data_IF_813758195741
#
_entry.id   IF_813758195741
#
_cell.length_a   1.000
_cell.length_b   1.000
_cell.length_c   1.000
_cell.angle_alpha   90.00
_cell.angle_beta   90.00
_cell.angle_gamma   90.00
#
_symmetry.space_group_name_H-M   'P 1'
#
loop_
_entity.id
_entity.type
_entity.pdbx_description
1 polymer ?
#
# COMPACT_ATOMS: atom_id res chain seq x y z
N UNK A 1 0.35 14.00 -17.17
CA UNK A 1 0.40 15.24 -16.74
C UNK A 1 -0.96 15.31 -15.36
N UNK A 2 -1.36 15.93 -14.08
CA UNK A 2 -2.21 16.19 -13.17
C UNK A 2 -3.59 17.27 -14.01
N UNK A 3 -4.70 16.80 -14.25
CA UNK A 3 -5.78 17.69 -13.97
C UNK A 3 -6.00 18.65 -13.16
N UNK A 4 -6.72 19.18 -13.23
CA UNK A 4 -7.27 20.52 -12.66
C UNK A 4 -7.89 20.14 -11.10
N UNK A 5 -8.16 18.62 -10.72
CA UNK A 5 -9.09 18.07 -9.63
C UNK A 5 -7.96 17.71 -8.88
N UNK A 6 -6.86 16.69 -9.72
CA UNK A 6 -5.56 16.50 -8.84
C UNK A 6 -4.74 17.55 -8.40
N UNK A 7 -4.45 18.82 -8.97
CA UNK A 7 -4.14 19.63 -8.57
C UNK A 7 -4.70 20.13 -7.19
N UNK A 8 -6.56 20.72 -7.31
CA UNK A 8 -6.58 20.90 -6.03
C UNK A 8 -6.38 19.96 -4.94
N UNK A 9 -6.44 18.51 -4.65
CA UNK A 9 -6.19 17.32 -3.75
C UNK A 9 -4.85 17.58 -3.57
N UNK A 10 -3.69 17.73 -4.42
CA UNK A 10 -2.65 18.02 -3.97
C UNK A 10 -2.22 18.76 -2.78
N UNK A 11 -2.69 20.09 -3.29
CA UNK A 11 -2.73 21.66 -3.00
C UNK A 11 -2.65 21.72 -1.38
N UNK A 12 -3.68 20.70 -0.84
CA UNK A 12 -3.84 20.49 0.44
C UNK A 12 -3.14 20.00 1.37
N UNK A 13 -1.73 18.65 0.56
CA UNK A 13 -1.25 18.14 1.38
C UNK A 13 -0.08 19.63 1.78
N UNK A 14 0.66 19.10 3.01
CA UNK A 14 1.94 19.41 3.42
C UNK A 14 2.77 19.88 1.78
N UNK A 15 3.50 21.25 2.17
CA UNK A 15 4.31 21.35 1.06
C UNK A 15 5.16 19.97 0.37
N UNK A 16 6.03 19.68 1.16
CA UNK A 16 7.08 19.31 1.39
C UNK A 16 6.75 17.92 0.99
N UNK A 17 5.43 17.18 1.36
CA UNK A 17 5.03 16.07 0.92
C UNK A 17 4.07 16.31 -0.91
N UNK A 18 3.12 17.55 -1.13
CA UNK A 18 3.31 18.09 -2.58
C UNK A 18 4.14 17.76 -3.37
N UNK A 19 5.09 18.31 -2.91
CA UNK A 19 6.45 18.59 -3.66
C UNK A 19 6.99 16.72 -4.38
N UNK A 20 6.77 15.79 -4.00
CA UNK A 20 6.66 14.54 -4.49
C UNK A 20 6.14 14.59 -5.41
N UNK A 21 5.15 15.09 -5.66
CA UNK A 21 3.55 14.51 -6.93
C UNK A 21 4.37 14.14 -8.39
N UNK A 22 5.64 15.39 -8.90
CA UNK A 22 5.93 15.20 -9.72
C UNK A 22 6.68 13.66 -10.44
N UNK A 23 7.68 13.19 -9.01
CA UNK A 23 8.34 12.02 -9.05
C UNK A 23 7.56 10.68 -9.01
N UNK A 24 6.45 10.76 -7.63
CA UNK A 24 5.75 9.89 -7.37
C UNK A 24 4.23 10.23 -7.15
N UNK A 25 3.44 10.51 -8.67
CA UNK A 25 2.40 10.96 -8.62
C UNK A 25 1.33 10.10 -8.42
N UNK A 26 1.55 8.57 -8.59
CA UNK A 26 0.57 7.85 -7.52
C UNK A 26 0.02 7.42 -6.34
N UNK A 27 1.75 7.80 -5.60
CA UNK A 27 1.16 7.51 -4.54
C UNK A 27 1.14 9.00 -3.64
N UNK A 28 1.24 10.23 -4.58
CA UNK A 28 1.04 11.17 -3.73
C UNK A 28 -0.96 11.68 -4.05
N UNK A 29 -1.19 10.92 -4.87
CA UNK A 29 -2.48 11.64 -5.42
C UNK A 29 -3.53 10.32 -4.55
N UNK A 30 -2.34 9.10 -4.26
CA UNK A 30 -3.60 8.38 -3.03
C UNK A 30 -3.65 8.85 -1.72
N UNK A 31 -2.06 9.55 -1.51
CA UNK A 31 -2.16 10.30 -0.32
C UNK A 31 -3.20 11.34 0.08
N UNK A 32 -3.47 12.07 -1.39
CA UNK A 32 -4.19 13.04 -1.45
C UNK A 32 -5.19 12.34 -1.27
N UNK A 33 -5.81 11.78 -1.70
CA UNK A 33 -7.43 11.63 -1.83
C UNK A 33 -8.21 10.67 -0.65
N UNK A 34 -6.90 10.35 0.24
CA UNK A 34 -7.07 9.81 1.26
C UNK A 34 -6.72 10.65 2.62
N UNK A 35 -6.18 12.07 2.34
CA UNK A 35 -5.57 12.73 3.45
C UNK A 35 -6.69 13.28 4.05
N UNK A 36 -7.88 13.71 3.68
CA UNK A 36 -8.88 13.89 4.74
C UNK A 36 -9.68 12.86 5.55
N UNK A 37 -9.42 11.53 5.20
CA UNK A 37 -9.96 10.18 6.27
C UNK A 37 -9.51 10.51 7.69
N UNK A 38 -10.71 9.39 7.98
CA UNK A 38 -9.65 9.69 10.11
C UNK A 38 -9.54 7.92 10.00
N UNK A 39 -8.34 8.44 10.85
CA UNK A 39 -7.44 7.15 11.29
C UNK A 39 -8.43 6.18 11.67
N UNK A 40 -8.29 4.77 11.75
CA UNK A 40 -9.05 3.54 11.67
C UNK A 40 -9.51 3.45 13.24
N UNK A 41 -10.40 3.17 13.70
CA UNK A 41 -11.17 2.86 14.96
C UNK A 41 -10.17 1.67 15.86
N UNK A 42 -10.23 2.35 17.01
CA UNK A 42 -9.29 1.55 17.96
C UNK A 42 -9.72 -0.08 18.13
N UNK A 43 -9.00 -1.14 17.88
CA UNK A 43 -9.59 -2.58 18.11
C UNK A 43 -9.61 -2.61 16.54
N UNK A 44 -9.58 -1.54 15.33
CA UNK A 44 -10.60 -2.12 14.25
C UNK A 44 -9.54 -3.96 13.75
N UNK A 45 -10.32 -4.75 13.11
CA UNK A 45 -10.09 -5.87 12.51
C UNK A 45 -10.13 -5.88 11.03
N UNK A 46 -8.98 -5.72 10.45
CA UNK A 46 -9.13 -5.90 9.09
C UNK A 46 -10.03 -7.11 8.67
N UNK A 47 -10.42 -6.94 7.40
CA UNK A 47 -11.44 -8.02 6.37
C UNK A 47 -9.82 -8.27 5.40
N UNK A 48 -9.86 -7.17 4.85
CA UNK A 48 -8.46 -7.51 3.75
C UNK A 48 -7.34 -6.41 4.08
N UNK A 49 -6.21 -6.98 3.65
CA UNK A 49 -5.00 -6.27 3.54
C UNK A 49 -4.19 -6.26 2.64
N UNK A 50 -4.18 -5.63 2.05
CA UNK A 50 -2.99 -5.54 0.54
C UNK A 50 -1.63 -4.93 0.65
N UNK A 51 -0.80 -4.78 0.48
CA UNK A 51 0.68 -4.58 0.31
C UNK A 51 1.03 -4.23 -1.01
N UNK A 52 1.55 -3.00 -1.09
CA UNK A 52 2.08 -2.60 -2.84
C UNK A 52 3.53 -2.53 -2.55
N UNK A 53 4.57 -2.45 -3.49
CA UNK A 53 5.66 -2.08 -3.70
C UNK A 53 6.14 -1.98 -4.56
N UNK A 54 7.02 -0.07 -4.68
CA UNK A 54 7.57 0.38 -6.11
C UNK A 54 5.84 0.36 -6.85
N UNK A 55 6.43 0.33 -8.24
CA UNK A 55 5.62 -0.14 -9.50
C UNK A 55 4.57 -1.04 -9.78
N UNK A 56 4.36 -1.51 -8.74
CA UNK A 56 3.20 -2.89 -8.72
C UNK A 56 1.83 -2.99 -9.13
N UNK A 57 1.54 -3.65 -10.45
CA UNK A 57 0.13 -3.28 -10.55
C UNK A 57 -0.73 -4.08 -9.74
N UNK A 58 -0.24 -5.30 -9.11
CA UNK A 58 -0.44 -6.20 -8.20
C UNK A 58 -0.50 -6.02 -6.48
N UNK A 59 -0.81 -6.55 -5.91
CA UNK A 59 -0.56 -6.41 -4.74
C UNK A 59 0.51 -8.04 -3.58
N UNK A 60 1.72 -7.46 -3.63
CA UNK A 60 2.92 -8.49 -3.08
C UNK A 60 2.10 -8.89 -1.66
N UNK A 61 1.68 -8.49 -1.12
CA UNK A 61 1.03 -9.38 -0.24
C UNK A 61 -0.64 -9.19 -0.39
N UNK A 62 -1.30 -10.38 -0.08
CA UNK A 62 -2.99 -10.33 -0.18
C UNK A 62 -3.50 -11.00 1.00
N UNK A 63 -4.08 -10.61 1.68
CA UNK A 63 -4.83 -11.37 3.36
C UNK A 63 -5.96 -10.58 3.34
N UNK A 64 -6.89 -12.21 2.95
CA UNK A 64 -8.14 -11.83 3.09
C UNK A 64 -8.59 -13.07 4.07
N UNK A 65 -9.59 -12.22 4.88
CA UNK A 65 -10.21 -12.91 6.33
C UNK A 65 -8.91 -13.54 6.80
N UNK A 66 -7.79 -13.13 7.23
CA UNK A 66 -6.59 -13.43 8.22
C UNK A 66 -6.28 -14.41 6.96
N UNK A 67 -6.25 -14.81 6.27
CA UNK A 67 -5.50 -16.16 5.30
C UNK A 67 -4.38 -15.26 4.12
N UNK A 68 -3.84 -15.56 4.44
CA UNK A 68 -2.60 -15.40 2.81
C UNK A 68 -3.35 -15.93 1.97
N UNK A 69 -3.76 -15.62 0.70
CA UNK A 69 -4.47 -15.16 -0.40
C UNK A 69 -3.02 -15.30 -1.52
N UNK A 70 -2.00 -14.03 -1.71
CA UNK A 70 -1.41 -14.28 -2.62
C UNK A 70 -0.09 -13.68 -2.02
N UNK A 71 1.17 -13.73 -2.45
CA UNK A 71 2.47 -13.79 -2.15
C UNK A 71 3.59 -13.28 -3.33
N UNK A 72 4.01 -12.44 -3.65
CA UNK A 72 5.07 -12.29 -4.63
C UNK A 72 5.95 -11.52 -3.99
N UNK A 73 7.35 -12.35 -3.81
CA UNK A 73 8.51 -12.39 -3.55
C UNK A 73 9.04 -11.02 -3.81
N UNK A 74 9.35 -9.90 -2.86
CA UNK A 74 10.46 -9.13 -3.04
C UNK A 74 12.15 -9.34 -3.89
N UNK A 75 12.40 -9.05 -5.25
CA UNK A 75 13.58 -8.92 -5.35
C UNK A 75 14.62 -8.58 -4.18
N UNK A 76 15.16 -9.30 -3.34
CA UNK A 76 15.79 -7.97 -2.28
C UNK A 76 17.25 -7.24 -2.56
N UNK A 77 17.70 -7.03 -3.77
CA UNK A 77 18.31 -6.67 -3.87
C UNK A 77 17.72 -4.90 -4.85
N UNK A 78 16.69 -4.95 -5.01
CA UNK A 78 15.92 -3.60 -4.59
C UNK A 78 15.25 -2.88 -3.78
N UNK A 79 15.59 -1.91 -3.18
CA UNK A 79 15.00 -0.62 -2.16
C UNK A 79 13.96 -0.52 -3.33
N UNK A 80 12.54 -0.28 -2.83
CA UNK A 80 11.54 0.02 -2.89
C UNK A 80 11.67 1.38 -3.37
N UNK A 81 10.87 1.87 -4.16
CA UNK A 81 10.98 3.45 -4.17
C UNK A 81 9.98 3.65 -3.09
N UNK A 82 8.73 2.99 -3.27
CA UNK A 82 7.55 3.29 -2.75
C UNK A 82 7.31 1.95 -2.07
N UNK A 83 5.93 2.21 -0.73
CA UNK A 83 5.56 0.62 0.06
C UNK A 83 3.62 1.60 0.39
N UNK A 84 3.17 0.82 0.04
CA UNK A 84 1.74 1.09 0.04
C UNK A 84 0.64 0.43 0.55
N UNK A 85 0.30 0.44 1.49
CA UNK A 85 -1.06 -0.31 2.16
C UNK A 85 -1.77 -0.16 2.16
N UNK A 86 -2.99 -1.04 1.42
CA UNK A 86 -4.37 -0.56 1.82
C UNK A 86 -4.70 -1.60 2.66
N UNK A 87 -5.47 -1.04 3.21
CA UNK A 87 -6.92 -2.34 4.39
C UNK A 87 -8.38 -1.61 3.80
N UNK A 88 -8.92 -3.08 3.75
CA UNK A 88 -10.35 -2.87 3.15
C UNK A 88 -11.11 -1.95 2.19
N UNK A 89 -9.85 -1.92 1.46
CA UNK A 89 -10.44 -0.81 -0.09
C UNK A 89 -9.61 0.39 0.25
N UNK A 90 -9.20 1.01 1.46
CA UNK A 90 -8.60 2.14 1.93
C UNK A 90 -6.78 2.34 1.67
N UNK A 91 -6.50 3.23 1.35
CA UNK A 91 -5.28 3.71 1.71
C UNK A 91 -4.92 3.94 2.86
N UNK A 92 -4.03 3.42 3.70
CA UNK A 92 -4.22 3.53 5.17
C UNK A 92 -2.82 3.53 5.43
N UNK A 93 -1.64 3.83 4.55
CA UNK A 93 -0.15 3.51 4.92
C UNK A 93 0.40 4.02 3.68
N UNK A 94 1.32 4.80 3.16
CA UNK A 94 1.99 5.09 1.93
C UNK A 94 3.43 5.94 2.52
N UNK A 95 4.57 4.91 2.36
CA UNK A 95 5.82 5.70 2.50
C UNK A 95 6.48 5.84 1.00
N UNK A 96 7.22 6.58 0.56
CA UNK A 96 8.10 6.90 -0.19
C UNK A 96 9.37 7.01 0.10
N UNK A 97 10.49 6.64 -0.56
CA UNK A 97 11.77 6.51 -0.50
C UNK A 97 12.44 6.34 1.07
N UNK A 98 11.65 5.51 2.23
CA UNK A 98 11.72 5.81 3.41
C UNK A 98 11.16 6.42 4.17
N UNK A 99 10.52 7.46 3.56
CA UNK A 99 9.45 8.73 4.02
C UNK A 99 8.09 8.35 4.31
N UNK A 100 7.69 8.40 5.08
CA UNK A 100 6.35 8.14 5.94
C UNK A 100 5.63 9.37 4.89
N UNK A 101 4.38 9.12 4.10
CA UNK A 101 3.56 10.02 3.36
C UNK A 101 2.26 10.39 4.15
N UNK A 102 1.95 9.13 4.09
CA UNK A 102 0.37 8.78 5.15
C UNK A 102 0.54 7.62 5.90
N UNK A 103 -0.30 7.99 7.21
CA UNK A 103 -0.04 6.64 8.00
C UNK A 103 -1.63 6.78 9.00
N UNK A 104 -2.18 6.04 8.84
CA UNK A 104 -3.78 5.95 9.19
C UNK A 104 -3.88 4.12 9.86
N UNK A 105 -2.81 3.68 10.51
CA UNK A 105 -2.93 2.44 10.81
C UNK A 105 -2.89 2.30 12.39
N UNK A 106 -3.01 3.28 13.34
CA UNK A 106 -3.18 3.27 14.80
C UNK A 106 -4.06 2.55 15.74
N UNK A 107 -5.12 2.63 14.79
CA UNK A 107 -6.15 1.43 15.44
C UNK A 107 -6.26 0.44 15.09
N UNK A 108 -5.59 -0.30 14.24
CA UNK A 108 -5.80 -1.51 13.43
C UNK A 108 -5.35 -2.25 14.62
N UNK A 109 -5.49 -3.64 14.81
CA UNK A 109 -4.97 -4.90 15.11
C UNK A 109 -4.57 -5.56 13.84
N UNK A 110 -3.33 -6.19 13.41
CA UNK A 110 -2.58 -6.57 12.11
C UNK A 110 -3.19 -8.31 12.45
N UNK A 111 -4.14 -9.09 11.49
CA UNK A 111 -4.48 -9.95 11.78
C UNK A 111 -3.24 -10.96 11.94
N UNK A 112 -3.10 -12.13 13.25
CA UNK A 112 -2.97 -13.25 12.90
C UNK A 112 -3.02 -14.06 10.80
N UNK A 113 -1.65 -14.34 10.48
CA UNK A 113 -1.72 -14.54 9.37
C UNK A 113 -2.00 -15.97 9.05
N UNK A 114 -2.85 -16.79 8.49
CA UNK A 114 -2.73 -18.29 8.40
C UNK A 114 -2.48 -18.54 7.26
N UNK A 115 -1.31 -19.70 7.39
CA UNK A 115 -0.58 -19.43 5.78
C UNK A 115 -1.25 -21.12 5.08
N UNK A 116 -1.75 -20.82 4.17
CA UNK A 116 -1.48 -22.78 3.63
C UNK A 116 -0.44 -22.64 2.30
N UNK A 117 0.14 -23.55 3.06
CA UNK A 117 1.87 -24.10 2.13
C UNK A 117 1.70 -24.13 0.88
N UNK A 118 0.58 -24.91 0.39
CA UNK A 118 0.04 -25.26 -1.27
C UNK A 118 0.04 -23.87 -1.52
N UNK A 119 -0.75 -22.76 -1.18
CA UNK A 119 -1.40 -21.53 -2.21
C UNK A 119 0.22 -20.70 -2.03
N UNK A 120 0.97 -20.72 -1.19
CA UNK A 120 2.33 -20.24 -0.91
C UNK A 120 3.32 -20.03 -1.88
N UNK A 121 3.50 -21.77 -1.95
CA UNK A 121 4.63 -22.73 -2.99
C UNK A 121 3.91 -21.78 -4.08
N UNK A 122 2.36 -21.99 -4.80
CA UNK A 122 1.93 -21.59 -6.34
C UNK A 122 1.99 -20.64 -6.55
N UNK A 123 1.81 -19.54 -5.16
CA UNK A 123 2.16 -18.16 -5.18
C UNK A 123 3.76 -17.66 -5.85
N UNK A 124 4.91 -18.38 -4.76
CA UNK A 124 6.29 -18.30 -5.23
C UNK A 124 6.55 -18.61 -6.86
N UNK A 125 6.25 -19.96 -6.99
CA UNK A 125 6.89 -20.39 -8.92
C UNK A 125 5.93 -19.35 -9.38
N UNK A 126 4.51 -19.08 -9.67
CA UNK A 126 4.05 -18.18 -10.07
C UNK A 126 4.92 -16.87 -10.28
N UNK A 127 5.50 -15.98 -9.65
CA UNK A 127 6.32 -15.43 -9.21
C UNK A 127 7.63 -15.29 -10.35
N UNK A 128 8.49 -16.52 -10.04
CA UNK A 128 9.42 -17.16 -10.44
C UNK A 128 9.34 -17.35 -12.42
N UNK A 129 8.37 -17.01 -12.82
CA UNK A 129 7.82 -17.24 -14.03
C UNK A 129 7.46 -16.49 -15.16
N UNK A 130 7.43 -15.12 -14.52
CA UNK A 130 7.20 -13.73 -14.78
C UNK A 130 8.45 -12.79 -15.22
N UNK A 131 9.73 -13.45 -15.04
CA UNK A 131 10.81 -12.98 -14.86
C UNK A 131 11.58 -13.28 -16.62
#
# INVERSE_FOLDING_TARGET
PFSDYDRKQIAKLPPDIAALADKYPSEILNTADSWDNLPFDANYFPECLEVYSGDADDANIFVLNGVLKDYVPSHAEKNTSSITVMIDGEFAYIEVEGRQVLNKLGGIILPEVAINPDVLIQSILKGENND
#
